data_IF_325527888507
#
_entry.id   IF_325527888507
#
_cell.length_a   1.000
_cell.length_b   1.000
_cell.length_c   1.000
_cell.angle_alpha   90.00
_cell.angle_beta   90.00
_cell.angle_gamma   90.00
#
_symmetry.space_group_name_H-M   'P 1'
#
loop_
_entity.id
_entity.type
_entity.pdbx_description
1 polymer ?
#
# COMPACT_ATOMS: atom_id res chain seq x y z
N UNK A 1 -42.32 -15.85 -43.79
CA UNK A 1 -41.71 -17.45 -43.53
C UNK A 1 -40.84 -17.42 -42.28
N UNK A 2 -41.24 -17.95 -41.09
CA UNK A 2 -40.90 -18.66 -40.48
C UNK A 2 -40.02 -18.72 -39.09
N UNK A 3 -40.54 -18.37 -38.05
CA UNK A 3 -40.26 -18.47 -36.76
C UNK A 3 -39.36 -19.80 -36.06
N UNK A 4 -38.43 -19.74 -35.60
CA UNK A 4 -37.93 -20.75 -34.66
C UNK A 4 -37.08 -20.05 -33.12
N UNK A 5 -37.33 -20.44 -32.13
CA UNK A 5 -36.45 -20.16 -30.78
C UNK A 5 -35.43 -21.34 -31.00
N UNK A 6 -34.31 -21.01 -30.44
CA UNK A 6 -33.50 -22.33 -29.97
C UNK A 6 -32.41 -21.30 -28.61
N UNK A 7 -32.86 -21.80 -27.38
CA UNK A 7 -31.92 -21.47 -26.11
C UNK A 7 -30.57 -22.37 -26.46
N UNK A 8 -29.60 -22.14 -26.06
CA UNK A 8 -28.44 -22.54 -25.68
C UNK A 8 -27.75 -21.79 -24.78
N UNK A 9 -26.91 -22.08 -23.12
CA UNK A 9 -26.79 -23.27 -23.04
C UNK A 9 -25.17 -22.76 -22.31
N UNK A 10 -24.89 -21.85 -21.86
CA UNK A 10 -23.39 -21.66 -21.31
C UNK A 10 -23.29 -23.10 -19.97
N UNK A 11 -22.33 -23.66 -20.51
CA UNK A 11 -21.24 -24.70 -19.59
C UNK A 11 -20.17 -24.27 -19.18
N UNK A 12 -20.27 -23.73 -17.96
CA UNK A 12 -18.46 -23.56 -17.11
C UNK A 12 -18.18 -24.90 -16.47
N UNK A 13 -16.93 -25.77 -17.16
CA UNK A 13 -16.22 -26.76 -16.41
C UNK A 13 -15.38 -26.21 -15.73
N UNK A 14 -15.12 -26.72 -14.00
CA UNK A 14 -14.74 -26.55 -13.42
C UNK A 14 -14.49 -28.32 -12.62
N UNK A 15 -13.21 -28.89 -12.47
CA UNK A 15 -13.22 -29.99 -11.75
C UNK A 15 -12.92 -29.84 -10.67
N UNK A 16 -13.60 -30.46 -9.47
CA UNK A 16 -12.56 -30.37 -8.22
C UNK A 16 -12.28 -32.05 -7.83
N UNK A 17 -11.52 -32.19 -7.53
CA UNK A 17 -10.98 -33.64 -7.10
C UNK A 17 -11.05 -33.32 -5.41
N UNK A 18 -11.50 -34.85 -4.87
CA UNK A 18 -11.66 -34.79 -3.50
C UNK A 18 -10.18 -34.53 -2.34
N UNK A 19 -10.79 -34.18 -1.05
CA UNK A 19 -9.82 -34.50 0.16
C UNK A 19 -10.53 -33.92 1.41
N UNK A 20 -11.07 -34.51 1.99
CA UNK A 20 -11.04 -34.86 3.65
C UNK A 20 -11.40 -33.81 4.51
N UNK A 21 -12.79 -33.88 5.34
CA UNK A 21 -12.61 -33.89 6.23
C UNK A 21 -11.98 -33.54 7.84
N UNK A 22 -12.58 -32.17 7.83
CA UNK A 22 -12.72 -31.72 9.45
C UNK A 22 -14.18 -30.94 9.61
N UNK A 23 -15.15 -31.22 10.65
CA UNK A 23 -15.89 -30.44 10.98
C UNK A 23 -16.73 -30.72 11.88
N UNK A 24 -16.34 -29.66 13.04
CA UNK A 24 -16.67 -29.52 14.20
C UNK A 24 -18.41 -29.28 14.58
N UNK A 25 -19.12 -30.43 15.23
CA UNK A 25 -20.63 -30.10 15.33
C UNK A 25 -20.56 -29.42 16.63
N UNK A 26 -21.25 -28.13 16.83
CA UNK A 26 -21.85 -27.65 18.07
C UNK A 26 -23.16 -27.92 18.37
N UNK A 27 -23.58 -29.22 19.33
CA UNK A 27 -24.78 -29.91 19.88
C UNK A 27 -25.34 -28.99 20.90
N UNK A 28 -26.33 -28.59 20.07
CA UNK A 28 -27.69 -27.87 20.84
C UNK A 28 -28.15 -28.84 22.19
N UNK A 29 -28.19 -28.35 23.32
CA UNK A 29 -28.75 -29.18 24.54
C UNK A 29 -30.01 -28.74 24.59
N UNK A 30 -31.01 -29.10 24.22
CA UNK A 30 -32.64 -29.09 24.89
C UNK A 30 -32.95 -30.01 26.44
N UNK A 31 -32.95 -29.61 27.47
CA UNK A 31 -33.57 -30.20 28.65
C UNK A 31 -34.92 -30.67 28.53
N UNK A 32 -35.34 -31.99 28.05
CA UNK A 32 -36.44 -32.44 28.14
C UNK A 32 -37.43 -32.86 29.60
N UNK A 33 -38.03 -32.50 30.28
CA UNK A 33 -38.51 -33.18 31.73
C UNK A 33 -39.03 -34.19 31.30
N UNK A 34 -38.93 -35.20 32.46
CA UNK A 34 -39.31 -36.74 32.54
C UNK A 34 -40.81 -36.72 32.92
N UNK A 35 -41.42 -37.49 32.30
CA UNK A 35 -43.03 -37.75 32.58
C UNK A 35 -42.79 -39.25 33.81
N UNK A 36 -43.60 -38.72 34.74
CA UNK A 36 -43.67 -40.10 35.48
C UNK A 36 -45.27 -40.91 35.59
N UNK A 37 -45.40 -41.89 35.32
CA UNK A 37 -46.44 -42.59 35.05
C UNK A 37 -47.44 -42.45 35.81
N UNK A 38 -48.66 -42.67 35.80
CA UNK A 38 -50.25 -43.34 36.54
C UNK A 38 -50.05 -44.39 36.99
N UNK A 39 -49.98 -44.46 38.43
CA UNK A 39 -50.57 -45.76 39.16
C UNK A 39 -51.86 -45.28 40.16
N UNK A 40 -53.15 -46.21 39.63
CA UNK A 40 -54.04 -46.24 40.53
C UNK A 40 -53.80 -46.39 41.96
N UNK A 41 -54.27 -45.70 43.03
CA UNK A 41 -54.44 -46.00 44.28
C UNK A 41 -56.17 -45.15 44.75
N UNK A 42 -56.65 -46.64 44.89
CA UNK A 42 -57.91 -46.67 45.13
C UNK A 42 -58.38 -45.84 46.37
N UNK A 43 -59.30 -45.11 46.45
CA UNK A 43 -60.13 -44.35 47.23
C UNK A 43 -60.72 -44.81 48.43
N UNK A 44 -60.08 -45.11 49.76
CA UNK A 44 -61.01 -45.23 51.38
C UNK A 44 -62.23 -44.16 51.86
N UNK A 45 -63.01 -44.15 52.09
CA UNK A 45 -63.57 -43.11 52.74
C UNK A 45 -63.25 -42.64 54.02
N UNK A 46 -62.78 -41.87 54.67
CA UNK A 46 -62.72 -41.56 56.18
C UNK A 46 -64.52 -41.05 56.63
N UNK A 47 -64.46 -41.48 57.35
CA UNK A 47 -66.28 -40.92 58.36
C UNK A 47 -65.41 -39.65 59.40
N UNK A 48 -66.09 -38.99 59.30
CA UNK A 48 -65.75 -37.79 60.60
C UNK A 48 -66.55 -38.12 61.53
N UNK A 49 -65.41 -38.20 62.76
CA UNK A 49 -66.62 -37.98 64.14
C UNK A 49 -66.90 -36.99 64.62
N UNK A 50 -68.34 -36.48 64.60
CA UNK A 50 -68.57 -35.27 65.40
C UNK A 50 -68.50 -34.98 66.42
N UNK A 51 -67.60 -34.32 66.72
CA UNK A 51 -66.86 -33.92 68.41
C UNK A 51 -68.05 -32.94 68.39
N UNK A 52 -68.77 -32.93 70.04
CA UNK A 52 -69.81 -31.58 70.27
C UNK A 52 -69.09 -30.10 70.74
N UNK A 53 -69.48 -29.26 70.28
CA UNK A 53 -68.58 -28.16 70.47
C UNK A 53 -68.78 -27.50 72.17
N UNK A 54 -67.78 -27.21 72.11
CA UNK A 54 -67.88 -26.43 73.80
C UNK A 54 -68.19 -25.15 73.87
N UNK A 55 -69.13 -25.14 74.84
CA UNK A 55 -69.51 -23.68 75.25
C UNK A 55 -68.41 -22.28 75.11
N UNK A 56 -68.61 -21.42 74.40
CA UNK A 56 -68.02 -20.47 74.72
C UNK A 56 -67.85 -19.54 75.83
N UNK A 57 -66.82 -19.55 76.77
CA UNK A 57 -66.68 -19.41 77.93
C UNK A 57 -66.15 -17.45 77.44
N UNK A 58 -66.94 -16.59 77.62
CA UNK A 58 -66.17 -15.25 77.47
C UNK A 58 -64.78 -15.20 77.91
N UNK A 59 -63.60 -15.23 77.02
CA UNK A 59 -62.38 -14.81 76.81
C UNK A 59 -62.41 -13.64 76.33
N UNK A 60 -61.76 -12.45 77.72
CA UNK A 60 -61.63 -10.94 77.30
C UNK A 60 -61.03 -10.77 75.81
N UNK A 61 -61.15 -9.69 75.41
CA UNK A 61 -60.38 -9.27 73.97
C UNK A 61 -59.09 -9.26 74.53
N UNK A 62 -57.88 -9.89 73.82
CA UNK A 62 -56.73 -9.93 73.92
C UNK A 62 -56.75 -8.28 72.66
N UNK A 63 -55.37 -7.38 73.63
CA UNK A 63 -55.03 -6.38 72.70
C UNK A 63 -54.62 -6.79 71.28
N UNK A 64 -55.12 -7.10 70.00
CA UNK A 64 -53.93 -7.54 68.85
C UNK A 64 -53.45 -6.08 68.61
N UNK A 65 -52.28 -5.95 68.93
CA UNK A 65 -51.29 -4.99 68.77
C UNK A 65 -50.95 -4.80 66.96
N UNK A 66 -51.34 -3.40 66.13
CA UNK A 66 -51.45 -4.12 65.20
C UNK A 66 -49.83 -4.15 64.52
N UNK A 67 -49.48 -5.24 63.77
CA UNK A 67 -48.18 -5.68 63.20
C UNK A 67 -47.48 -4.14 62.99
N UNK A 68 -46.42 -3.97 63.96
CA UNK A 68 -45.80 -2.75 63.24
C UNK A 68 -45.18 -3.07 62.04
N UNK A 69 -45.42 -2.59 61.07
CA UNK A 69 -44.64 -2.37 59.91
C UNK A 69 -43.39 -2.07 59.87
N UNK A 70 -42.27 -2.22 59.99
CA UNK A 70 -41.41 -1.68 60.22
C UNK A 70 -41.41 -0.36 58.59
N UNK A 71 -41.30 0.01 58.93
CA UNK A 71 -41.29 1.43 57.78
C UNK A 71 -39.91 1.35 57.27
N UNK A 72 -39.82 0.71 55.54
CA UNK A 72 -38.86 0.31 54.97
C UNK A 72 -38.48 1.49 53.98
N UNK A 73 -37.97 2.95 55.21
CA UNK A 73 -37.79 3.95 54.54
C UNK A 73 -36.06 4.06 54.08
N UNK A 74 -34.88 3.53 54.25
CA UNK A 74 -33.73 3.39 53.41
C UNK A 74 -33.32 2.13 52.65
N UNK A 75 -34.72 1.09 52.41
CA UNK A 75 -34.11 -0.04 51.24
C UNK A 75 -34.67 0.70 49.49
N UNK A 76 -35.80 1.54 49.88
CA UNK A 76 -36.11 2.54 48.55
C UNK A 76 -35.40 3.30 48.00
N UNK A 77 -34.89 3.73 48.98
CA UNK A 77 -33.47 5.10 48.33
C UNK A 77 -32.38 4.16 47.89
N UNK A 78 -31.76 3.45 48.77
CA UNK A 78 -30.84 2.00 47.96
C UNK A 78 -30.90 1.58 46.66
N UNK A 79 -32.25 1.35 46.76
CA UNK A 79 -32.77 0.52 45.55
C UNK A 79 -32.68 1.76 44.37
N UNK A 80 -33.22 3.03 44.72
CA UNK A 80 -33.47 4.07 43.72
C UNK A 80 -31.32 4.23 43.38
N UNK A 81 -30.87 4.42 44.25
CA UNK A 81 -29.39 5.21 43.97
C UNK A 81 -28.70 4.09 43.56
N UNK A 82 -28.68 2.51 43.59
CA UNK A 82 -28.17 1.63 43.14
C UNK A 82 -28.66 1.67 41.43
N UNK A 83 -29.86 1.79 40.86
CA UNK A 83 -30.36 2.12 40.11
C UNK A 83 -29.62 3.15 39.23
N UNK A 84 -29.99 4.05 40.11
CA UNK A 84 -29.11 5.31 39.15
C UNK A 84 -27.74 4.87 39.11
N UNK A 85 -27.10 4.69 39.98
CA UNK A 85 -25.74 4.29 39.74
C UNK A 85 -25.46 3.16 38.69
N UNK A 86 -26.09 2.61 38.54
CA UNK A 86 -25.93 1.39 37.62
C UNK A 86 -26.03 1.91 36.15
N UNK A 87 -27.37 3.02 35.93
CA UNK A 87 -27.82 3.55 34.73
C UNK A 87 -26.87 4.63 34.41
N UNK A 88 -26.25 5.26 35.54
CA UNK A 88 -25.40 5.91 35.25
C UNK A 88 -23.90 5.06 34.56
N UNK A 89 -23.17 4.36 35.01
CA UNK A 89 -21.93 3.36 34.59
C UNK A 89 -22.25 3.36 33.13
N UNK A 90 -23.65 2.66 32.58
CA UNK A 90 -23.95 2.24 31.76
C UNK A 90 -24.34 3.50 30.62
N UNK A 91 -24.73 4.13 31.27
CA UNK A 91 -24.27 5.88 30.22
C UNK A 91 -23.12 6.29 29.53
N UNK A 92 -22.56 6.29 30.69
CA UNK A 92 -20.75 6.77 30.44
C UNK A 92 -20.40 5.63 29.36
N UNK A 93 -20.69 4.59 29.31
CA UNK A 93 -20.10 3.37 28.56
C UNK A 93 -20.69 3.89 27.31
N UNK A 94 -21.78 3.73 26.96
CA UNK A 94 -22.68 4.24 25.88
C UNK A 94 -21.91 5.29 24.85
N UNK A 95 -21.93 6.46 26.04
CA UNK A 95 -21.20 7.34 25.57
C UNK A 95 -19.84 7.57 25.19
N UNK A 96 -19.11 7.13 25.68
CA UNK A 96 -17.65 6.74 25.56
C UNK A 96 -17.86 6.10 23.55
N UNK A 97 -18.45 5.12 23.72
CA UNK A 97 -18.21 3.76 22.56
C UNK A 97 -19.01 4.95 21.33
N UNK A 98 -20.17 5.90 21.99
CA UNK A 98 -20.70 6.79 20.84
C UNK A 98 -19.93 7.32 20.07
N UNK A 99 -18.80 8.23 21.11
CA UNK A 99 -17.42 9.15 20.62
C UNK A 99 -16.68 8.69 20.02
N UNK A 100 -16.22 7.21 20.01
CA UNK A 100 -15.59 6.68 19.20
C UNK A 100 -15.44 6.47 18.05
N UNK A 101 -17.22 5.82 18.33
CA UNK A 101 -17.62 5.51 16.67
C UNK A 101 -17.98 6.37 16.00
N UNK A 102 -17.88 7.41 16.45
CA UNK A 102 -18.14 8.98 15.83
C UNK A 102 -16.88 9.13 15.30
N UNK A 103 -15.60 9.25 15.95
CA UNK A 103 -14.42 9.74 15.59
C UNK A 103 -13.65 8.74 14.18
N UNK A 104 -13.67 7.28 14.75
CA UNK A 104 -13.55 6.48 13.62
C UNK A 104 -14.16 6.69 11.93
N UNK A 105 -15.27 6.66 12.35
CA UNK A 105 -16.39 7.04 10.76
C UNK A 105 -15.75 8.45 10.23
N UNK A 106 -15.67 9.47 10.89
CA UNK A 106 -14.83 10.56 11.08
C UNK A 106 -13.53 10.23 9.69
N UNK A 107 -12.74 9.84 10.94
CA UNK A 107 -11.30 9.13 10.35
C UNK A 107 -11.48 8.63 8.85
N UNK A 108 -12.21 7.51 8.59
CA UNK A 108 -12.61 6.64 8.00
C UNK A 108 -13.21 7.48 6.42
N UNK A 109 -13.71 8.37 6.83
CA UNK A 109 -14.11 9.79 5.58
C UNK A 109 -12.67 10.65 4.92
N UNK A 110 -12.51 10.75 6.40
CA UNK A 110 -11.27 11.74 5.59
C UNK A 110 -10.26 10.85 4.62
N UNK A 111 -9.80 9.47 5.25
CA UNK A 111 -8.93 8.77 4.36
C UNK A 111 -9.46 8.21 3.33
N UNK A 112 -11.67 8.24 2.98
CA UNK A 112 -11.79 8.01 1.80
C UNK A 112 -11.14 9.49 0.58
N UNK A 113 -11.37 10.17 1.42
CA UNK A 113 -11.92 11.82 0.35
C UNK A 113 -10.45 11.59 0.20
N UNK A 114 -9.41 11.45 1.16
CA UNK A 114 -7.88 12.02 0.77
C UNK A 114 -7.50 10.86 -0.70
N UNK A 115 -7.95 9.26 -0.84
CA UNK A 115 -7.82 8.47 -2.00
C UNK A 115 -8.43 9.33 -3.12
N UNK A 116 -9.86 9.90 -2.89
CA UNK A 116 -10.14 10.39 -4.07
C UNK A 116 -9.62 11.19 -4.55
N UNK A 117 -9.30 12.59 -3.53
CA UNK A 117 -7.70 13.40 -4.32
C UNK A 117 -6.51 12.46 -5.07
N UNK A 118 -5.92 11.91 -4.43
CA UNK A 118 -5.40 11.75 -4.83
C UNK A 118 -5.42 10.57 -6.31
N UNK A 119 -6.44 9.92 -6.05
CA UNK A 119 -7.12 9.13 -7.64
C UNK A 119 -7.21 10.49 -8.57
N UNK A 120 -7.45 11.98 -8.20
CA UNK A 120 -7.57 12.98 -9.20
C UNK A 120 -6.48 13.35 -9.73
N UNK A 121 -5.78 13.22 -8.68
CA UNK A 121 -4.33 13.48 -9.35
C UNK A 121 -3.96 12.72 -10.15
N UNK A 122 -3.54 11.48 -9.89
CA UNK A 122 -3.16 10.55 -11.35
C UNK A 122 -4.01 10.89 -11.99
N UNK A 123 -5.32 10.70 -12.07
CA UNK A 123 -5.80 10.73 -13.32
C UNK A 123 -5.57 12.22 -14.49
N UNK A 124 -5.40 13.46 -13.67
CA UNK A 124 -4.91 14.71 -13.75
C UNK A 124 -3.38 14.08 -14.47
N UNK A 125 -2.84 13.84 -13.60
CA UNK A 125 -1.04 13.35 -14.43
C UNK A 125 -1.40 13.19 -15.16
N UNK A 126 -2.20 11.85 -15.89
CA UNK A 126 -2.31 10.38 -16.56
C UNK A 126 -2.80 11.50 -18.20
N UNK A 127 -3.78 12.97 -17.70
CA UNK A 127 -3.97 13.83 -19.03
C UNK A 127 -3.41 14.36 -19.44
N UNK A 128 -2.47 14.75 -18.12
CA UNK A 128 -0.53 15.72 -18.91
C UNK A 128 0.02 15.04 -19.78
N UNK A 129 0.25 14.31 -19.11
CA UNK A 129 0.89 13.29 -20.09
C UNK A 129 0.42 12.74 -21.59
N UNK A 130 -0.50 12.90 -21.79
CA UNK A 130 -1.44 12.65 -22.63
C UNK A 130 -1.11 13.86 -24.07
N UNK A 131 -1.58 15.00 -23.19
CA UNK A 131 -1.42 16.58 -23.87
C UNK A 131 -0.46 16.68 -24.22
N UNK A 132 0.83 16.61 -23.63
CA UNK A 132 2.43 16.60 -23.70
C UNK A 132 2.58 15.68 -24.85
N UNK A 133 2.26 14.30 -24.65
CA UNK A 133 2.31 13.42 -26.32
C UNK A 133 1.89 14.34 -27.61
N UNK A 134 0.95 14.44 -27.51
CA UNK A 134 -0.21 14.81 -28.82
C UNK A 134 0.20 15.96 -29.23
N UNK A 135 0.14 16.99 -28.49
CA UNK A 135 0.70 18.54 -28.55
C UNK A 135 1.68 18.93 -28.76
N UNK A 136 3.34 18.27 -28.49
CA UNK A 136 4.53 18.22 -28.50
C UNK A 136 4.38 18.71 -30.48
N UNK A 137 4.61 20.08 -30.79
CA UNK A 137 5.39 20.43 -31.66
C UNK A 137 6.81 20.03 -32.55
N UNK A 138 7.60 19.43 -31.77
CA UNK A 138 9.17 19.21 -32.10
C UNK A 138 8.61 18.03 -33.00
N UNK A 139 10.07 17.92 -33.68
CA UNK A 139 10.04 16.75 -34.47
C UNK A 139 11.36 16.11 -34.69
N UNK A 140 11.95 14.85 -33.94
CA UNK A 140 10.98 13.60 -33.39
C UNK A 140 10.08 14.60 -32.02
N UNK A 141 9.29 14.50 -31.52
CA UNK A 141 9.11 14.57 -29.79
C UNK A 141 9.67 13.83 -29.03
N UNK A 142 10.13 14.58 -28.11
CA UNK A 142 10.54 14.12 -26.67
C UNK A 142 10.52 14.36 -25.25
N UNK A 143 10.87 13.79 -24.46
CA UNK A 143 10.72 13.76 -22.88
C UNK A 143 11.52 14.65 -22.50
N UNK A 144 11.21 15.67 -22.16
CA UNK A 144 12.81 16.41 -21.08
C UNK A 144 12.08 17.15 -19.58
N UNK A 145 13.17 17.85 -18.87
CA UNK A 145 12.89 18.57 -18.07
C UNK A 145 12.00 20.09 -18.49
N UNK A 146 12.29 20.41 -19.21
CA UNK A 146 11.50 21.77 -19.63
C UNK A 146 10.05 21.99 -20.05
N UNK A 147 9.39 19.76 -20.51
CA UNK A 147 8.36 19.69 -20.65
C UNK A 147 7.56 19.96 -19.42
N UNK A 148 6.01 20.28 -19.53
CA UNK A 148 5.01 20.79 -18.39
C UNK A 148 5.13 19.78 -17.25
N UNK A 149 4.98 18.46 -17.76
CA UNK A 149 4.80 17.40 -16.78
C UNK A 149 6.37 17.24 -15.43
N UNK A 150 7.28 18.09 -16.10
CA UNK A 150 8.29 18.04 -15.06
C UNK A 150 8.78 18.86 -14.23
N UNK A 151 7.91 20.34 -15.09
CA UNK A 151 7.95 21.76 -14.26
C UNK A 151 7.33 21.66 -12.69
N UNK A 152 8.52 22.30 -11.55
CA UNK A 152 7.29 22.19 -10.28
C UNK A 152 5.89 23.31 -10.27
N UNK A 153 5.25 22.58 -9.78
CA UNK A 153 3.77 23.05 -9.67
C UNK A 153 3.52 23.63 -8.48
N UNK A 154 2.54 25.09 -8.36
CA UNK A 154 1.94 25.70 -7.29
C UNK A 154 0.99 24.28 -6.73
N UNK A 155 1.10 24.30 -5.48
CA UNK A 155 0.02 23.09 -4.65
C UNK A 155 -1.43 23.29 -5.65
N UNK A 156 -2.11 22.18 -5.61
CA UNK A 156 -3.96 22.61 -5.65
C UNK A 156 -4.26 22.86 -4.79
N UNK A 157 -5.44 24.02 -4.55
CA UNK A 157 -5.92 24.00 -2.91
C UNK A 157 -6.97 22.98 -3.18
N UNK A 158 -7.48 22.26 -1.89
CA UNK A 158 -8.72 21.63 -2.21
C UNK A 158 -9.58 22.36 -0.69
N UNK A 159 -10.85 21.98 -0.50
CA UNK A 159 -12.00 22.83 0.22
C UNK A 159 -11.10 22.56 1.43
N UNK A 160 -10.43 21.60 1.84
CA UNK A 160 -9.85 21.62 3.40
C UNK A 160 -8.61 20.91 3.62
N UNK A 161 -8.28 20.83 2.55
CA UNK A 161 -6.31 20.46 2.14
C UNK A 161 -5.53 21.31 1.02
N UNK A 162 -4.35 20.61 0.70
CA UNK A 162 -3.74 21.20 -0.81
C UNK A 162 -3.13 19.55 -0.90
N UNK A 163 -3.38 19.19 -2.46
CA UNK A 163 -2.40 18.96 -2.87
C UNK A 163 -1.49 19.13 -4.01
N UNK A 164 -0.27 18.38 -3.95
CA UNK A 164 1.10 18.07 -4.15
C UNK A 164 1.16 17.18 -5.45
N UNK A 165 2.11 17.73 -6.68
CA UNK A 165 1.78 16.25 -7.61
C UNK A 165 3.48 16.66 -7.77
N UNK A 166 4.59 15.74 -8.26
CA UNK A 166 5.76 15.80 -8.95
C UNK A 166 5.32 14.93 -9.61
N UNK A 167 6.23 14.86 -11.16
CA UNK A 167 6.04 13.55 -12.10
C UNK A 167 7.83 13.91 -12.37
N UNK A 168 8.35 12.37 -12.01
CA UNK A 168 9.22 12.01 -12.84
C UNK A 168 9.54 10.52 -13.74
N UNK A 169 10.37 11.35 -14.64
CA UNK A 169 10.57 10.59 -15.86
C UNK A 169 11.67 8.88 -15.46
N UNK A 170 11.08 7.83 -15.32
CA UNK A 170 11.76 6.42 -14.68
C UNK A 170 12.71 5.90 -15.66
N UNK A 171 12.63 6.21 -16.99
CA UNK A 171 13.69 6.24 -18.37
C UNK A 171 15.07 6.99 -18.28
N UNK A 172 15.04 8.18 -17.44
CA UNK A 172 15.97 8.52 -17.56
C UNK A 172 16.98 7.94 -16.23
N UNK A 173 16.84 6.55 -15.75
CA UNK A 173 17.48 6.13 -14.42
C UNK A 173 17.69 4.54 -14.93
N UNK A 174 18.68 4.17 -14.84
CA UNK A 174 19.43 3.07 -14.59
C UNK A 174 18.04 1.90 -14.19
N UNK A 175 17.72 0.72 -15.20
CA UNK A 175 16.67 -0.45 -14.92
C UNK A 175 17.42 -1.48 -13.82
N UNK A 176 17.53 -1.92 -12.86
CA UNK A 176 18.33 -2.75 -12.36
C UNK A 176 17.90 -4.21 -12.82
N UNK A 177 16.57 -4.76 -13.72
CA UNK A 177 15.84 -5.75 -14.19
C UNK A 177 16.83 -5.92 -15.50
N UNK A 178 17.41 -5.07 -16.20
CA UNK A 178 17.78 -5.00 -17.49
C UNK A 178 18.96 -5.94 -17.75
N UNK A 179 19.65 -6.07 -16.60
CA UNK A 179 20.99 -6.67 -16.32
C UNK A 179 21.08 -8.26 -16.92
N UNK A 180 20.30 -8.76 -16.65
CA UNK A 180 19.65 -10.02 -16.20
C UNK A 180 19.42 -10.57 -18.20
N UNK A 181 19.02 -9.46 -18.98
CA UNK A 181 18.47 -10.19 -20.51
C UNK A 181 19.75 -9.40 -21.53
N UNK A 182 20.52 -8.30 -21.23
CA UNK A 182 21.85 -7.43 -21.41
C UNK A 182 23.04 -7.57 -20.81
N UNK A 183 23.82 -8.20 -21.08
CA UNK A 183 25.22 -8.17 -20.31
C UNK A 183 26.15 -6.73 -20.72
N UNK A 184 26.03 -5.94 -21.74
CA UNK A 184 26.59 -4.88 -21.43
C UNK A 184 25.78 -4.26 -20.15
N UNK A 185 23.97 -3.92 -19.64
CA UNK A 185 24.10 -3.42 -19.30
C UNK A 185 24.44 -4.03 -17.48
N UNK A 186 24.97 -5.17 -17.66
CA UNK A 186 25.71 -5.68 -16.08
C UNK A 186 26.67 -5.09 -16.14
N UNK A 187 27.67 -4.65 -17.26
CA UNK A 187 28.61 -3.76 -17.14
C UNK A 187 28.53 -1.91 -16.94
N UNK A 188 27.02 -1.66 -17.63
CA UNK A 188 26.82 0.12 -17.11
C UNK A 188 26.53 0.11 -15.98
N UNK A 189 25.91 -1.04 -15.18
CA UNK A 189 25.88 -0.92 -13.44
C UNK A 189 27.35 -1.06 -12.40
N UNK A 190 28.41 -1.96 -13.21
CA UNK A 190 29.53 -1.50 -12.71
C UNK A 190 29.94 0.06 -12.68
N UNK A 191 29.62 0.44 -14.27
CA UNK A 191 30.04 1.92 -14.15
C UNK A 191 29.44 2.65 -13.10
N UNK A 192 28.33 2.47 -13.05
CA UNK A 192 27.31 3.47 -12.16
C UNK A 192 27.87 3.15 -11.16
N UNK A 193 28.30 1.95 -10.09
CA UNK A 193 28.38 1.71 -8.72
C UNK A 193 30.15 2.66 -8.86
N UNK A 194 30.20 2.61 -9.96
CA UNK A 194 32.03 3.37 -10.11
C UNK A 194 32.07 4.55 -10.06
N UNK A 195 30.78 5.45 -10.44
CA UNK A 195 30.63 6.76 -10.37
C UNK A 195 29.75 6.92 -9.35
N UNK A 196 29.40 6.40 -8.26
CA UNK A 196 29.09 6.58 -7.22
C UNK A 196 29.84 6.65 -6.08
N UNK A 197 30.75 6.21 -6.36
CA UNK A 197 31.62 5.74 -5.54
C UNK A 197 31.59 3.80 -4.77
N UNK A 198 31.20 3.24 -5.49
CA UNK A 198 30.51 2.03 -4.93
C UNK A 198 31.10 1.10 -5.25
N UNK A 199 31.38 0.17 -4.62
CA UNK A 199 32.07 -1.27 -5.43
C UNK A 199 31.26 -1.73 -6.44
N UNK A 200 32.25 -2.14 -7.09
CA UNK A 200 31.41 -2.60 -8.52
C UNK A 200 31.20 -3.85 -9.14
N UNK A 201 31.69 -4.96 -7.89
CA UNK A 201 31.24 -6.35 -7.57
C UNK A 201 29.93 -6.44 -7.43
N UNK A 202 29.41 -4.89 -6.88
CA UNK A 202 27.62 -5.21 -6.16
C UNK A 202 26.81 -5.75 -7.58
N UNK A 203 27.30 -5.13 -8.50
CA UNK A 203 26.28 -5.54 -9.61
C UNK A 203 26.20 -7.26 -9.67
N UNK A 204 27.58 -7.56 -9.33
CA UNK A 204 27.34 -9.16 -9.12
C UNK A 204 25.86 -9.72 -8.72
N UNK A 205 26.07 -8.98 -7.06
CA UNK A 205 24.88 -9.37 -6.16
C UNK A 205 23.45 -9.19 -6.90
N UNK A 206 23.46 -8.00 -7.55
CA UNK A 206 22.38 -7.86 -8.40
C UNK A 206 21.95 -8.79 -9.21
N UNK A 207 22.86 -9.10 -9.62
CA UNK A 207 22.70 -10.56 -10.84
C UNK A 207 21.95 -11.71 -10.50
N UNK A 208 22.59 -12.35 -9.08
CA UNK A 208 21.92 -13.26 -8.72
C UNK A 208 20.91 -13.43 -7.94
N UNK A 209 20.41 -11.74 -7.37
CA UNK A 209 18.77 -11.65 -6.72
C UNK A 209 17.66 -12.00 -7.87
N UNK A 210 18.54 -11.70 -9.25
CA UNK A 210 17.61 -11.03 -10.40
C UNK A 210 17.45 -12.58 -11.24
N UNK A 211 17.85 -12.85 -11.61
CA UNK A 211 18.52 -14.37 -12.80
C UNK A 211 17.57 -15.44 -11.98
N UNK A 212 17.24 -16.43 -13.22
CA UNK A 212 16.48 -17.23 -12.99
C UNK A 212 17.24 -18.81 -12.17
N UNK A 213 18.50 -18.58 -12.07
CA UNK A 213 19.49 -20.15 -11.86
C UNK A 213 19.48 -19.49 -10.47
N UNK A 214 20.89 -20.63 -10.08
CA UNK A 214 21.18 -20.67 -8.41
C UNK A 214 22.67 -20.82 -8.14
N UNK A 215 23.08 -20.37 -9.86
CA UNK A 215 24.84 -20.23 -10.01
C UNK A 215 24.95 -18.45 -9.39
N UNK A 216 26.11 -18.70 -8.43
CA UNK A 216 26.62 -17.53 -7.61
C UNK A 216 27.75 -16.67 -8.83
N UNK A 217 27.60 -15.79 -9.30
CA UNK A 217 28.17 -15.04 -10.29
C UNK A 217 29.06 -14.42 -9.60
N UNK A 218 30.87 -14.24 -9.76
CA UNK A 218 31.83 -13.56 -9.19
C UNK A 218 31.78 -13.35 -8.01
N UNK A 219 31.81 -12.22 -7.60
CA UNK A 219 31.44 -11.88 -5.76
C UNK A 219 30.03 -11.40 -5.53
N UNK A 220 28.78 -12.67 -6.49
CA UNK A 220 27.86 -11.89 -5.99
C UNK A 220 27.19 -13.33 -5.26
N UNK A 221 26.00 -13.15 -4.59
CA UNK A 221 25.14 -14.02 -3.76
C UNK A 221 24.00 -14.81 -3.88
N UNK A 222 24.09 -16.08 -3.82
CA UNK A 222 22.54 -16.90 -4.06
C UNK A 222 22.23 -17.48 -2.64
N UNK A 223 20.73 -17.98 -2.36
CA UNK A 223 20.35 -18.89 -1.49
C UNK A 223 21.16 -19.51 -0.22
N UNK A 224 22.22 -20.00 -0.63
CA UNK A 224 23.76 -20.01 0.63
C UNK A 224 23.85 -19.16 1.65
N UNK A 225 24.40 -18.13 0.87
CA UNK A 225 24.17 -16.97 1.90
C UNK A 225 22.98 -16.20 2.76
N UNK A 226 21.66 -16.21 1.93
CA UNK A 226 20.63 -14.96 2.48
C UNK A 226 19.97 -16.63 3.70
N UNK A 227 20.42 -17.88 3.63
CA UNK A 227 19.77 -18.56 4.88
C UNK A 227 20.52 -18.41 5.88
N UNK A 228 21.97 -17.87 5.80
CA UNK A 228 22.60 -17.06 7.00
C UNK A 228 22.04 -16.43 7.66
N UNK A 229 21.59 -15.53 6.99
CA UNK A 229 20.63 -13.97 8.01
C UNK A 229 19.31 -14.05 8.85
N UNK A 230 19.68 -13.18 9.68
CA UNK A 230 18.46 -13.55 10.65
C UNK A 230 17.48 -12.29 10.41
N UNK A 231 16.31 -11.86 10.03
CA UNK A 231 15.81 -13.82 9.86
C UNK A 231 16.40 -14.25 8.37
N UNK A 232 16.49 -15.62 8.60
CA UNK A 232 16.25 -15.78 7.31
C UNK A 232 15.29 -16.20 5.95
N UNK A 233 16.46 -16.28 4.89
CA UNK A 233 15.76 -15.73 3.83
C UNK A 233 16.23 -16.28 2.29
N UNK A 234 15.36 -16.74 1.12
CA UNK A 234 15.84 -16.82 -0.41
C UNK A 234 15.64 -15.89 -1.11
N UNK A 235 16.95 -16.11 -2.07
CA UNK A 235 16.82 -15.19 -3.10
C UNK A 235 15.32 -15.65 -4.27
N UNK A 236 14.86 -14.61 -4.31
CA UNK A 236 13.73 -14.92 -5.11
C UNK A 236 13.72 -15.23 -6.65
N UNK A 237 14.80 -15.67 -7.48
CA UNK A 237 15.14 -15.52 -8.57
C UNK A 237 14.46 -15.09 -9.94
N UNK A 238 13.91 -14.18 -9.50
CA UNK A 238 13.03 -12.82 -10.40
C UNK A 238 12.76 -11.49 -10.41
N UNK A 239 12.69 -10.64 -11.27
CA UNK A 239 13.28 -9.22 -11.57
C UNK A 239 12.06 -8.66 -9.86
N UNK A 240 13.51 -7.52 -9.87
CA UNK A 240 13.03 -6.47 -8.55
C UNK A 240 11.83 -6.23 -8.40
N UNK A 241 10.79 -6.51 -7.87
CA UNK A 241 9.39 -5.70 -7.46
C UNK A 241 9.29 -4.20 -7.89
N UNK A 242 10.66 -4.24 -6.39
CA UNK A 242 10.96 -2.65 -5.79
C UNK A 242 12.46 -2.48 -5.72
N UNK A 243 13.03 -1.04 -6.22
CA UNK A 243 14.71 -0.69 -5.61
C UNK A 243 14.49 -0.95 -4.24
N UNK A 244 13.48 -1.28 -3.49
CA UNK A 244 13.76 -1.47 -1.99
C UNK A 244 14.57 -2.60 -1.39
N UNK A 245 14.28 -3.07 -2.41
CA UNK A 245 14.85 -4.72 -2.22
C UNK A 245 16.48 -4.63 -1.91
N UNK A 246 17.25 -3.82 -3.17
CA UNK A 246 18.37 -3.28 -2.65
C UNK A 246 19.07 -3.81 -1.06
N UNK A 247 18.23 -3.55 -0.12
CA UNK A 247 17.95 -3.45 1.26
C UNK A 247 18.53 -5.04 1.72
N UNK A 248 18.19 -6.37 0.80
CA UNK A 248 18.19 -7.27 1.05
C UNK A 248 19.18 -8.05 0.50
N UNK A 249 20.31 -7.69 -0.06
CA UNK A 249 21.19 -7.80 -0.97
C UNK A 249 22.02 -7.86 0.10
N UNK A 250 23.10 -8.68 -0.08
CA UNK A 250 24.35 -8.83 0.47
C UNK A 250 25.19 -8.11 0.31
N UNK A 251 26.02 -7.67 1.26
CA UNK A 251 27.04 -6.55 1.30
C UNK A 251 26.58 -4.94 0.46
N UNK A 252 25.45 -4.78 0.73
CA UNK A 252 25.02 -3.39 0.19
C UNK A 252 24.45 -2.77 2.08
N UNK A 253 25.25 -2.03 2.47
CA UNK A 253 24.97 -0.93 3.49
C UNK A 253 23.72 0.19 3.42
N UNK A 254 23.49 0.59 4.30
CA UNK A 254 22.08 1.38 4.51
C UNK A 254 23.18 3.06 3.14
N UNK A 255 24.05 3.33 3.79
CA UNK A 255 24.59 4.86 2.90
C UNK A 255 24.95 4.16 1.32
N UNK A 256 24.93 2.98 1.08
CA UNK A 256 25.25 2.41 -0.41
C UNK A 256 23.86 2.70 -1.24
N UNK A 257 22.81 1.87 -0.40
CA UNK A 257 21.42 1.73 -0.66
C UNK A 257 20.68 3.07 -0.83
N UNK A 258 21.33 4.08 -0.17
CA UNK A 258 20.58 5.75 -0.54
C UNK A 258 21.27 6.52 -1.41
N UNK A 259 22.71 6.04 -1.44
CA UNK A 259 23.28 6.63 -2.82
C UNK A 259 22.72 5.96 -4.39
N UNK A 260 22.86 5.08 -4.40
CA UNK A 260 22.26 3.96 -5.23
C UNK A 260 20.50 4.28 -5.97
N UNK A 261 20.50 4.20 -4.61
CA UNK A 261 18.59 4.59 -5.28
C UNK A 261 17.82 5.50 -5.98
N UNK A 262 18.79 6.77 -6.00
CA UNK A 262 18.26 8.13 -6.86
C UNK A 262 18.57 7.74 -8.21
N UNK A 263 19.15 6.53 -8.62
CA UNK A 263 19.98 6.98 -9.84
C UNK A 263 19.42 5.44 -10.26
N UNK A 264 18.56 4.79 -9.99
CA UNK A 264 18.48 3.20 -10.47
C UNK A 264 16.23 3.29 -10.39
N UNK A 265 15.95 2.50 -11.38
CA UNK A 265 14.56 1.52 -11.00
C UNK A 265 14.09 0.05 -11.12
N UNK A 266 13.29 -0.06 -10.76
CA UNK A 266 12.89 -1.36 -11.13
C UNK A 266 11.82 -1.61 -11.78
N UNK A 267 11.84 -1.92 -13.14
CA UNK A 267 11.19 -1.30 -14.08
C UNK A 267 11.04 -3.24 -15.39
N UNK A 268 9.89 -3.00 -16.11
CA UNK A 268 10.14 -4.68 -16.28
C UNK A 268 11.67 -4.55 -17.41
N UNK A 269 12.31 -5.84 -16.95
CA UNK A 269 13.48 -6.12 -17.76
C UNK A 269 13.69 -5.26 -19.21
N UNK A 270 12.45 -5.53 -19.93
CA UNK A 270 12.65 -4.77 -21.31
C UNK A 270 12.69 -3.16 -21.33
N UNK A 271 12.69 -2.80 -20.49
CA UNK A 271 12.71 -0.79 -20.57
C UNK A 271 14.17 -0.87 -20.28
N UNK A 272 15.10 -0.97 -21.21
CA UNK A 272 16.49 -0.48 -21.19
C UNK A 272 17.27 0.29 -21.73
N UNK A 273 15.88 1.07 -21.80
CA UNK A 273 17.08 2.79 -22.92
C UNK A 273 16.92 4.02 -22.02
N UNK A 274 17.71 4.26 -21.82
CA UNK A 274 18.05 5.77 -21.31
C UNK A 274 17.67 7.09 -21.81
N UNK A 275 17.02 7.90 -20.63
CA UNK A 275 16.30 8.84 -21.99
C UNK A 275 17.33 9.97 -21.35
N UNK A 276 18.09 10.01 -22.15
CA UNK A 276 19.43 11.13 -22.07
C UNK A 276 19.08 12.55 -21.75
N UNK A 277 17.53 13.12 -22.15
CA UNK A 277 17.65 14.77 -21.23
C UNK A 277 16.98 15.02 -19.92
N UNK A 278 16.77 13.61 -19.49
CA UNK A 278 16.29 13.82 -17.71
C UNK A 278 17.32 12.71 -17.29
N UNK A 279 18.21 11.80 -17.82
CA UNK A 279 19.34 11.39 -17.18
C UNK A 279 20.45 12.20 -16.31
N UNK A 280 20.84 11.87 -14.73
CA UNK A 280 21.54 12.32 -14.30
C UNK A 280 22.90 12.30 -14.44
N UNK A 281 23.79 13.14 -14.19
CA UNK A 281 25.13 12.98 -14.68
C UNK A 281 25.70 11.41 -14.24
N UNK A 282 25.76 10.66 -12.97
CA UNK A 282 26.24 8.88 -12.80
C UNK A 282 25.71 8.41 -13.86
N UNK A 283 24.80 8.44 -14.42
CA UNK A 283 23.60 7.70 -15.16
C UNK A 283 23.98 7.40 -16.42
N UNK A 284 24.17 9.16 -16.55
CA UNK A 284 24.50 9.23 -18.12
C UNK A 284 26.24 9.02 -18.37
N UNK A 285 27.24 9.46 -17.44
CA UNK A 285 28.44 8.68 -17.34
C UNK A 285 28.66 6.68 -17.04
N UNK A 286 27.59 5.78 -16.81
CA UNK A 286 27.62 5.22 -17.15
C UNK A 286 27.37 4.25 -18.41
N UNK A 287 26.62 4.96 -19.58
CA UNK A 287 26.48 4.40 -20.39
C UNK A 287 27.47 4.26 -21.65
N UNK A 288 28.95 5.01 -21.46
CA UNK A 288 30.08 5.11 -21.97
C UNK A 288 31.45 4.46 -21.06
N UNK A 289 32.11 3.66 -21.24
CA UNK A 289 33.44 3.28 -20.70
C UNK A 289 34.58 4.34 -20.00
N UNK A 290 34.25 5.55 -21.38
CA UNK A 290 35.22 6.53 -21.21
C UNK A 290 34.88 7.88 -20.90
N UNK A 291 33.71 7.50 -19.91
CA UNK A 291 33.08 9.08 -19.83
C UNK A 291 32.85 9.40 -18.30
N UNK A 292 33.74 10.21 -17.71
CA UNK A 292 33.92 10.40 -16.17
C UNK A 292 32.44 11.06 -15.98
N UNK A 293 31.92 11.10 -14.69
CA UNK A 293 30.59 12.14 -14.21
C UNK A 293 30.76 13.46 -14.19
N UNK A 294 31.81 14.36 -14.08
CA UNK A 294 32.15 15.85 -14.62
C UNK A 294 31.98 15.99 -16.08
N UNK A 295 32.22 15.13 -16.70
CA UNK A 295 32.19 15.51 -17.96
C UNK A 295 30.92 15.21 -18.38
N UNK A 296 30.20 14.02 -17.94
CA UNK A 296 28.77 14.09 -18.28
C UNK A 296 27.60 14.44 -17.57
N UNK A 297 28.15 15.23 -16.45
CA UNK A 297 27.25 16.58 -15.63
C UNK A 297 27.52 17.81 -16.95
N UNK A 298 28.06 17.63 -17.71
CA UNK A 298 27.52 19.07 -18.77
C UNK A 298 26.46 19.03 -19.91
N UNK A 299 26.09 17.52 -20.03
CA UNK A 299 25.51 17.33 -21.06
C UNK A 299 23.93 16.38 -20.22
N UNK A 300 24.14 16.25 -18.92
CA UNK A 300 22.82 15.67 -18.16
C UNK A 300 22.11 16.66 -17.92
N UNK A 301 20.77 16.50 -18.22
CA UNK A 301 19.65 17.56 -18.06
C UNK A 301 19.75 19.12 -18.87
N UNK A 302 19.93 18.72 -20.66
CA UNK A 302 20.26 20.19 -20.43
C UNK A 302 18.97 20.98 -20.60
N UNK A 303 19.47 22.06 -20.88
CA UNK A 303 18.38 23.41 -20.88
C UNK A 303 18.23 22.98 -22.89
N UNK A 304 17.37 23.21 -23.34
CA UNK A 304 17.68 22.63 -24.91
C UNK A 304 17.34 21.46 -24.57
N UNK A 305 16.52 19.96 -24.83
CA UNK A 305 16.71 18.63 -25.44
C UNK A 305 17.00 18.44 -26.35
N UNK A 306 17.95 17.35 -26.13
CA UNK A 306 18.52 16.64 -27.48
C UNK A 306 17.17 16.00 -28.16
N UNK A 307 17.16 16.17 -29.45
CA UNK A 307 16.26 15.52 -30.23
C UNK A 307 16.40 13.92 -30.88
N UNK A 308 17.74 13.91 -30.88
CA UNK A 308 18.33 12.76 -31.17
C UNK A 308 19.37 12.36 -30.85
N UNK A 309 19.72 11.07 -29.83
CA UNK A 309 20.72 10.40 -29.61
C UNK A 309 21.82 10.57 -30.05
N UNK A 310 22.27 10.72 -31.52
CA UNK A 310 23.26 10.44 -32.39
C UNK A 310 23.77 12.33 -32.18
N UNK A 311 22.83 13.70 -31.85
CA UNK A 311 23.34 14.55 -31.51
C UNK A 311 24.09 14.81 -30.55
N UNK A 312 24.03 13.96 -29.36
CA UNK A 312 24.67 13.90 -27.95
C UNK A 312 26.09 12.94 -28.46
N UNK A 313 26.20 12.08 -29.41
CA UNK A 313 27.59 11.26 -29.46
C UNK A 313 28.35 11.89 -30.54
N UNK A 314 28.14 12.88 -30.98
CA UNK A 314 28.58 13.72 -32.22
C UNK A 314 29.05 14.94 -31.10
N UNK A 315 28.98 15.55 -30.01
CA UNK A 315 28.92 16.38 -29.66
C UNK A 315 30.27 16.30 -27.98
N UNK A 316 30.57 14.94 -27.68
CA UNK A 316 31.32 14.88 -26.94
C UNK A 316 32.66 14.00 -27.34
N UNK A 317 33.71 13.78 -27.81
CA UNK A 317 34.53 13.15 -28.67
C UNK A 317 35.14 11.98 -27.03
N UNK A 318 34.58 10.57 -27.56
CA UNK A 318 35.38 9.60 -26.98
C UNK A 318 33.84 8.94 -26.49
N UNK A 319 32.25 9.67 -26.74
CA UNK A 319 31.31 9.08 -25.95
C UNK A 319 30.72 8.08 -27.04
N UNK A 320 31.26 6.59 -26.25
CA UNK A 320 30.71 5.69 -27.31
C UNK A 320 29.83 4.77 -26.45
N UNK A 321 28.71 4.67 -26.61
CA UNK A 321 27.55 4.35 -26.19
C UNK A 321 27.44 3.43 -26.47
N UNK A 322 26.91 1.99 -26.09
CA UNK A 322 26.46 1.16 -26.87
C UNK A 322 24.95 1.38 -27.69
N UNK A 323 25.16 0.51 -28.90
CA UNK A 323 23.82 0.75 -29.63
C UNK A 323 22.54 0.48 -29.16
N UNK A 324 21.32 1.39 -29.01
CA UNK A 324 20.02 1.07 -29.12
C UNK A 324 20.03 1.44 -27.38
N UNK A 325 20.85 1.92 -26.26
CA UNK A 325 21.28 2.23 -24.90
C UNK A 325 20.64 3.63 -24.64
N UNK A 326 20.23 4.20 -25.64
CA UNK A 326 19.58 5.91 -25.41
C UNK A 326 18.05 6.02 -26.34
N UNK A 327 17.54 6.63 -25.60
CA UNK A 327 16.26 7.21 -26.32
C UNK A 327 16.59 8.75 -25.56
N UNK A 328 15.47 9.97 -26.52
CA UNK A 328 15.04 11.02 -26.54
C UNK A 328 13.96 11.00 -26.10
N UNK A 329 13.15 9.91 -25.62
CA UNK A 329 11.37 9.74 -25.17
C UNK A 329 11.32 9.17 -24.40
N UNK A 330 10.30 9.14 -23.29
CA UNK A 330 9.97 8.23 -22.36
C UNK A 330 8.83 7.66 -22.49
N UNK A 331 8.24 6.52 -21.57
CA UNK A 331 6.94 6.09 -21.60
C UNK A 331 6.28 5.64 -20.18
N UNK A 332 7.68 5.07 -19.04
CA UNK A 332 7.49 5.28 -18.13
C UNK A 332 7.39 6.32 -17.24
N UNK A 333 6.73 6.85 -16.21
CA UNK A 333 6.78 7.79 -15.67
C UNK A 333 6.09 7.17 -14.19
N UNK A 334 6.97 7.95 -13.25
CA UNK A 334 6.09 8.30 -11.65
C UNK A 334 5.44 9.69 -11.35
N UNK A 335 3.94 9.33 -11.12
CA UNK A 335 3.34 10.17 -10.21
C UNK A 335 3.49 10.13 -8.86
N UNK A 336 3.85 10.95 -8.09
CA UNK A 336 4.01 11.26 -6.58
C UNK A 336 2.66 12.45 -6.14
N UNK A 337 1.74 12.35 -5.74
CA UNK A 337 1.03 12.99 -5.14
C UNK A 337 0.71 12.73 -3.81
N UNK A 338 0.62 14.05 -3.08
CA UNK A 338 1.06 13.93 -1.70
C UNK A 338 -0.37 14.77 -0.92
N UNK A 339 -1.40 14.20 -0.58
CA UNK A 339 -2.26 15.00 -0.43
C UNK A 339 -2.19 15.39 1.41
N UNK A 340 -2.51 16.79 1.69
CA UNK A 340 -3.03 17.15 2.72
C UNK A 340 -4.37 17.33 2.93
N UNK A 341 -5.06 16.83 4.09
CA UNK A 341 -6.02 16.99 4.19
C UNK A 341 -6.40 16.66 5.53
N UNK A 342 -7.14 18.22 5.85
CA UNK A 342 -7.14 18.01 7.50
C UNK A 342 -6.21 17.54 8.53
N UNK A 343 -5.86 16.70 9.14
CA UNK A 343 -4.53 15.92 10.22
C UNK A 343 -4.32 14.59 9.10
N UNK A 344 -5.00 14.67 7.90
CA UNK A 344 -4.41 13.40 7.11
C UNK A 344 -3.34 13.93 6.01
N UNK A 345 -1.87 12.82 5.76
CA UNK A 345 -1.10 13.27 5.24
C UNK A 345 -1.22 11.66 4.36
N UNK A 346 -1.32 11.17 2.75
CA UNK A 346 -1.41 10.60 2.26
C UNK A 346 -0.66 10.94 0.98
N UNK A 347 0.59 10.09 0.76
CA UNK A 347 1.27 10.10 -0.31
C UNK A 347 0.60 8.73 -1.19
N UNK A 348 0.42 9.02 -2.69
CA UNK A 348 0.33 7.54 -3.67
C UNK A 348 1.19 7.86 -4.73
N UNK A 349 1.83 6.97 -4.91
CA UNK A 349 2.75 6.87 -5.75
C UNK A 349 2.53 5.93 -6.87
N UNK A 350 2.07 6.17 -8.24
CA UNK A 350 1.59 5.95 -9.41
C UNK A 350 2.69 5.60 -10.56
N UNK A 351 3.04 4.17 -11.14
CA UNK A 351 3.93 3.86 -12.25
C UNK A 351 2.61 3.75 -13.25
N UNK A 352 3.20 4.99 -14.32
CA UNK A 352 2.22 5.22 -15.43
C UNK A 352 3.12 4.77 -16.48
N UNK A 353 2.22 3.83 -17.37
CA UNK A 353 3.04 3.58 -18.90
C UNK A 353 1.96 4.53 -19.80
N UNK A 354 3.07 5.72 -20.61
CA UNK A 354 2.49 6.36 -22.09
C UNK A 354 2.75 5.41 -22.85
N UNK A 355 2.01 5.25 -24.19
CA UNK A 355 2.28 4.75 -25.36
C UNK A 355 2.79 6.05 -26.51
N UNK A 356 3.35 5.76 -26.73
CA UNK A 356 4.28 6.98 -27.70
C UNK A 356 3.75 6.99 -28.83
N UNK A 357 2.96 6.15 -29.46
CA UNK A 357 2.09 6.52 -30.68
C UNK A 357 0.77 7.37 -30.34
N UNK A 358 0.29 6.52 -29.81
CA UNK A 358 -1.06 7.27 -29.50
C UNK A 358 -1.61 8.24 -28.05
N UNK A 359 -0.33 8.33 -27.56
CA UNK A 359 -0.38 9.23 -25.94
C UNK A 359 -1.29 8.84 -25.09
N UNK A 360 -1.55 7.47 -24.86
CA UNK A 360 -2.94 7.04 -24.17
C UNK A 360 -2.15 6.40 -22.77
N UNK A 361 -2.42 6.46 -22.09
CA UNK A 361 -1.92 5.90 -20.28
C UNK A 361 -2.30 4.79 -20.10
N UNK A 362 -1.65 4.26 -19.29
CA UNK A 362 -2.23 2.69 -18.34
C UNK A 362 -1.29 3.41 -16.94
N UNK A 363 -2.11 2.64 -15.61
CA UNK A 363 -1.13 2.88 -14.51
C UNK A 363 -0.71 1.35 -14.93
N UNK A 364 0.24 1.29 -14.28
CA UNK A 364 0.71 -0.17 -13.94
C UNK A 364 1.19 -0.60 -12.53
N UNK A 365 1.29 0.31 -11.83
CA UNK A 365 1.54 0.01 -10.30
C UNK A 365 1.18 1.65 -9.77
N UNK A 366 0.68 0.90 -7.83
CA UNK A 366 0.16 2.40 -7.37
C UNK A 366 1.06 1.71 -5.89
N UNK A 367 1.41 2.58 -4.92
CA UNK A 367 2.08 2.19 -3.76
C UNK A 367 1.62 3.48 -2.86
N UNK A 368 0.88 2.99 -1.51
CA UNK A 368 0.56 4.27 -0.71
C UNK A 368 2.11 4.38 0.18
N UNK A 369 2.48 5.24 0.60
CA UNK A 369 3.12 6.08 1.25
C UNK A 369 4.70 5.89 1.04
N UNK A 370 5.86 5.65 1.94
CA UNK A 370 7.64 5.94 0.97
C UNK A 370 7.92 7.34 1.61
N UNK A 371 9.03 7.55 1.66
CA UNK A 371 9.79 8.75 2.00
C UNK A 371 9.32 10.11 0.54
N UNK A 372 9.34 11.15 0.15
CA UNK A 372 8.79 12.15 -0.70
C UNK A 372 9.53 11.86 -1.45
N UNK A 373 10.87 11.71 -1.17
CA UNK A 373 12.10 11.34 -2.57
C UNK A 373 13.12 10.73 -1.45
N UNK A 374 13.82 10.20 -2.52
CA UNK A 374 15.44 9.70 -1.71
C UNK A 374 16.09 10.94 -0.86
N UNK A 375 16.30 10.76 0.52
CA UNK A 375 16.74 11.52 1.31
C UNK A 375 18.77 11.90 0.72
N UNK A 376 18.75 13.01 -0.02
CA UNK A 376 19.75 12.63 -1.32
C UNK A 376 19.71 13.60 -2.39
N UNK A 377 18.31 14.03 -2.78
CA UNK A 377 18.07 15.15 -4.29
C UNK A 377 18.10 16.36 -3.30
N UNK A 378 19.07 17.30 -3.17
CA UNK A 378 19.06 18.46 -3.04
C UNK A 378 18.98 19.13 -4.41
N UNK A 379 18.00 19.42 -4.90
CA UNK A 379 17.13 20.58 -5.73
C UNK A 379 18.04 21.56 -4.66
N UNK A 380 18.98 22.09 -4.16
CA UNK A 380 19.40 23.21 -3.68
C UNK A 380 18.29 24.66 -4.35
N UNK A 381 17.84 25.20 -4.25
CA UNK A 381 17.19 26.30 -4.91
C UNK A 381 14.95 26.13 -4.99
N UNK A 382 14.79 24.55 -5.24
CA UNK A 382 13.27 25.10 -5.32
C UNK A 382 12.21 25.23 -4.60
N UNK A 383 12.27 25.06 -3.16
CA UNK A 383 11.48 25.72 -2.40
C UNK A 383 11.84 26.41 -1.14
N UNK A 384 11.52 27.18 -0.83
CA UNK A 384 11.74 27.92 0.60
C UNK A 384 10.89 26.91 1.78
N UNK A 385 12.22 26.03 2.53
CA UNK A 385 11.28 25.81 3.57
C UNK A 385 10.67 26.78 4.61
N UNK A 386 9.64 27.35 4.50
CA UNK A 386 9.23 27.89 5.52
C UNK A 386 9.21 27.19 6.77
N UNK A 387 9.84 27.37 7.97
CA UNK A 387 10.03 26.73 9.51
C UNK A 387 8.87 25.98 10.14
N UNK A 388 9.17 24.76 9.72
CA UNK A 388 8.09 23.70 11.09
C UNK A 388 8.89 25.06 12.29
N UNK A 389 7.59 25.40 13.10
CA UNK A 389 7.57 25.56 14.43
C UNK A 389 6.45 24.89 15.07
#
# INVERSE_FOLDING_TARGET
MGRSWRRCGWRSSFHRSAGSNACFRYRARHRLWPGRNRASRTIRPWTYPRNPIPTLSQSRPIPVEPPTVLRQRGIALLTVLLVAALASVILTQLLGRHHLSVAYTRQALHAQQAMGYALGGEAWVRHLLYLDRIEDDRNPPVDSLEDAWAEPRAPFELEQGRMEIRVRDLEGLFNLNSIENDPAAHERLRRLLSALELEPTLADVVLDWIDADEEVHGLGAEDPTYLLESPAYRTPNAPMASVTELRLLANFEADDVQRLAAFVTALPPEADVININTAPAPVLAALAPNMDPIQAGRYARPQTPWLLPGDLIGQEAGFAPEAGSMTTQSRLFEASILIHHGTQRLLLRSVIHRDNETGLTRVLQRRLGGPLEPEGFDDDERWPLEERR
#
